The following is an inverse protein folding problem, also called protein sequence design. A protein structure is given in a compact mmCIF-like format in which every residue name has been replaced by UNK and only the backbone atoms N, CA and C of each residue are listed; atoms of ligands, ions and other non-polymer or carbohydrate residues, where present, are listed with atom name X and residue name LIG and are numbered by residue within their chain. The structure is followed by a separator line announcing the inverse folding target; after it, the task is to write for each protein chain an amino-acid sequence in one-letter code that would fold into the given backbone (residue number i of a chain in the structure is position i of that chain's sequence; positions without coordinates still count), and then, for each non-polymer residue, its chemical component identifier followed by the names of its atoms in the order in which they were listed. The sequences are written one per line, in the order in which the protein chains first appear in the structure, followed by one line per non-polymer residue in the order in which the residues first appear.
data_IF_070826164186
#
_entry.id   IF_070826164186
#
_cell.length_a   1.000
_cell.length_b   1.000
_cell.length_c   1.000
_cell.angle_alpha   90.00
_cell.angle_beta   90.00
_cell.angle_gamma   90.00
#
_symmetry.space_group_name_H-M   'P 1'
#
loop_
_entity.id
_entity.type
_entity.pdbx_description
1 polymer ?
#
# COMPACT_ATOMS: atom_id res chain seq x y z
N UNK A 1 -2.39 -7.39 -8.97
CA UNK A 1 -3.79 -7.09 -8.55
C UNK A 1 -4.75 -6.16 -9.04
N UNK A 2 -5.82 -7.22 -9.28
CA UNK A 2 -6.74 -5.83 -10.04
C UNK A 2 -7.60 -4.93 -8.92
N UNK A 3 -7.93 -3.94 -9.69
CA UNK A 3 -8.95 -3.00 -9.49
C UNK A 3 -10.14 -3.48 -8.83
N UNK A 4 -10.93 -3.59 -7.44
CA UNK A 4 -12.21 -3.85 -7.04
C UNK A 4 -13.29 -3.67 -7.60
N UNK A 5 -12.99 -2.18 -8.09
CA UNK A 5 -14.23 -1.13 -8.83
C UNK A 5 -14.09 -1.22 -10.28
N UNK A 6 -13.13 -1.48 -10.66
CA UNK A 6 -13.57 -1.45 -12.11
C UNK A 6 -12.58 -2.80 -12.96
N UNK A 7 -12.20 -3.43 -12.08
CA UNK A 7 -11.46 -4.19 -12.86
C UNK A 7 -9.95 -4.21 -13.29
N UNK A 8 -9.32 -3.17 -13.32
CA UNK A 8 -8.23 -2.05 -13.90
C UNK A 8 -7.46 -2.75 -13.11
N UNK A 9 -5.74 -2.41 -13.15
CA UNK A 9 -4.56 -2.49 -13.19
C UNK A 9 -4.53 -1.83 -11.62
N UNK A 10 -3.82 -2.51 -10.39
CA UNK A 10 -3.44 -1.15 -9.41
C UNK A 10 -1.84 -1.61 -9.07
N UNK A 11 -1.60 0.09 -8.92
CA UNK A 11 -0.42 0.10 -8.73
C UNK A 11 -0.35 0.03 -7.05
N UNK A 12 1.02 -0.54 -6.07
CA UNK A 12 1.05 -0.37 -5.09
C UNK A 12 2.28 0.32 -5.07
N UNK A 13 2.77 1.51 -4.39
CA UNK A 13 3.51 2.06 -3.88
C UNK A 13 3.95 1.79 -2.45
N UNK A 14 5.17 1.73 -1.90
CA UNK A 14 5.68 1.51 0.11
C UNK A 14 6.57 2.02 0.18
N UNK A 15 6.70 2.98 1.13
CA UNK A 15 7.69 3.95 1.77
C UNK A 15 7.17 3.95 2.96
N UNK A 16 8.87 4.05 3.81
CA UNK A 16 8.93 4.59 5.03
C UNK A 16 8.20 5.93 5.71
N UNK A 17 7.66 5.23 6.46
CA UNK A 17 6.53 6.58 7.07
C UNK A 17 7.49 7.92 8.04
N UNK A 18 7.29 8.83 7.50
CA UNK A 18 8.10 9.91 7.95
C UNK A 18 7.54 10.54 8.93
N UNK A 19 6.40 9.82 9.66
CA UNK A 19 6.04 10.17 10.95
C UNK A 19 5.79 9.19 12.05
N UNK A 20 6.56 7.71 11.55
CA UNK A 20 7.09 6.96 12.80
C UNK A 20 7.81 5.81 11.42
N UNK A 21 9.26 5.89 12.46
CA UNK A 21 10.46 5.03 11.52
C UNK A 21 9.92 3.51 11.67
N UNK A 22 8.73 3.10 12.54
CA UNK A 22 8.65 1.70 12.62
C UNK A 22 7.31 1.22 12.16
N UNK A 23 7.32 2.44 10.94
CA UNK A 23 6.31 1.76 9.97
C UNK A 23 6.77 2.28 8.42
N UNK A 24 5.64 1.29 7.74
CA UNK A 24 5.91 1.97 6.55
C UNK A 24 4.66 2.15 5.70
N UNK A 25 4.61 3.19 4.92
CA UNK A 25 3.09 3.70 3.96
C UNK A 25 2.97 2.93 2.89
N UNK A 26 1.74 2.37 2.93
CA UNK A 26 1.19 1.89 1.83
C UNK A 26 0.01 2.03 1.20
N UNK A 27 0.43 2.63 -0.18
CA UNK A 27 -0.78 3.23 -1.14
C UNK A 27 -0.88 2.37 -2.63
N UNK A 28 -2.45 2.25 -2.36
CA UNK A 28 -2.51 1.69 -3.26
C UNK A 28 -3.58 2.26 -4.42
N UNK A 29 -3.54 2.31 -5.49
CA UNK A 29 -4.40 3.08 -6.72
C UNK A 29 -4.46 2.58 -7.53
N UNK A 30 -5.58 2.93 -8.20
CA UNK A 30 -5.99 2.28 -9.91
C UNK A 30 -4.96 3.00 -11.07
N UNK A 31 -3.93 1.80 -11.53
CA UNK A 31 -3.20 2.94 -12.49
C UNK A 31 -3.73 3.61 -13.63
N UNK A 32 -4.54 3.46 -13.70
CA UNK A 32 -5.62 4.46 -14.76
C UNK A 32 -6.89 4.85 -13.92
N UNK A 33 -6.31 6.23 -12.97
CA UNK A 33 -7.25 6.87 -12.29
C UNK A 33 -8.43 7.46 -12.98
N UNK A 34 -7.88 7.65 -14.48
CA UNK A 34 -9.38 8.04 -15.12
C UNK A 34 -10.55 7.45 -14.82
N UNK A 35 -10.00 5.69 -15.25
CA UNK A 35 -10.88 4.69 -15.11
C UNK A 35 -11.98 4.55 -14.20
N UNK A 36 -11.91 5.28 -12.94
CA UNK A 36 -12.25 5.22 -11.67
C UNK A 36 -11.96 5.51 -10.29
N UNK A 37 -11.00 5.69 -9.96
CA UNK A 37 -10.49 6.98 -8.79
C UNK A 37 -10.06 6.07 -7.90
N UNK A 38 -10.25 4.91 -7.86
CA UNK A 38 -10.01 3.99 -6.46
C UNK A 38 -8.15 4.04 -5.75
N UNK A 39 -8.36 4.42 -4.92
CA UNK A 39 -7.53 4.82 -3.95
C UNK A 39 -7.87 4.29 -2.76
N UNK A 40 -6.72 3.60 -2.07
CA UNK A 40 -6.67 3.06 -0.91
C UNK A 40 -4.93 3.19 0.17
N UNK A 41 -5.45 3.34 1.23
CA UNK A 41 -4.00 3.54 1.99
C UNK A 41 -3.96 2.44 3.44
N UNK A 42 -3.06 2.22 3.79
CA UNK A 42 -2.72 1.03 4.63
C UNK A 42 -1.18 1.60 5.46
N UNK A 43 -0.71 0.87 6.37
CA UNK A 43 0.36 1.20 7.25
C UNK A 43 0.71 -0.21 7.94
N UNK A 44 2.31 -0.67 7.38
CA UNK A 44 2.26 -2.20 7.54
C UNK A 44 3.65 -1.29 9.44
N UNK A 45 3.63 -2.27 10.50
CA UNK A 45 4.75 -2.05 11.19
C UNK A 45 5.68 -2.97 10.70
N UNK A 46 6.74 -2.14 10.56
CA UNK A 46 8.28 -2.84 10.45
C UNK A 46 8.51 -3.95 11.42
N UNK A 47 7.93 -4.02 13.23
CA UNK A 47 8.50 -5.34 14.00
C UNK A 47 6.90 -6.27 13.52
N UNK A 48 6.47 -5.98 12.92
CA UNK A 48 5.81 -7.87 11.87
C UNK A 48 6.59 -8.15 10.98
N UNK A 49 7.54 -6.94 10.85
CA UNK A 49 8.33 -7.82 9.12
C UNK A 49 9.29 -8.27 9.70
N UNK A 50 10.18 -8.14 10.95
CA UNK A 50 11.28 -8.63 11.42
C UNK A 50 10.95 -9.74 11.47
N UNK A 51 11.41 -11.17 11.49
CA UNK A 51 10.91 -12.27 11.78
C UNK A 51 11.67 -12.41 12.91
N UNK A 52 11.07 -12.87 14.34
CA UNK A 52 11.16 -12.84 15.62
C UNK A 52 12.70 -13.93 15.29
N UNK A 53 13.76 -13.53 16.30
CA UNK A 53 14.79 -14.21 16.07
C UNK A 53 14.62 -14.87 17.41
N UNK A 54 14.47 -16.12 17.75
CA UNK A 54 13.56 -17.01 18.74
C UNK A 54 15.24 -17.58 18.98
#
# INVERSE_FOLDING_TARGET
MKCPKCGGELTVDATFAAHDDELIDVNVCCKDQSQCGYYGYAFLSVDDLTPNED
#
